data_IF_153153251013
#
_entry.id   IF_153153251013
#
_cell.length_a   1.000
_cell.length_b   1.000
_cell.length_c   1.000
_cell.angle_alpha   90.00
_cell.angle_beta   90.00
_cell.angle_gamma   90.00
#
_symmetry.space_group_name_H-M   'P 1'
#
loop_
_entity.id
_entity.type
_entity.pdbx_description
1 polymer ?
#
# COMPACT_ATOMS: atom_id res chain seq x y z
N UNK A 1 30.20 14.19 3.75
CA UNK A 1 29.93 13.04 3.10
C UNK A 1 30.43 11.76 3.95
N UNK A 2 29.58 11.47 4.83
CA UNK A 2 30.24 9.92 5.85
C UNK A 2 30.61 9.30 5.09
N UNK A 3 31.79 8.68 4.47
CA UNK A 3 32.04 7.57 3.85
C UNK A 3 31.81 6.37 4.80
N UNK A 4 30.28 5.86 4.41
CA UNK A 4 29.51 4.69 4.52
C UNK A 4 30.46 3.47 4.18
N UNK A 5 31.47 2.60 5.09
CA UNK A 5 32.28 1.60 3.93
C UNK A 5 31.32 0.44 3.85
N UNK A 6 30.46 0.40 3.19
CA UNK A 6 29.50 -0.67 2.61
C UNK A 6 30.28 -2.28 2.68
N UNK A 7 31.57 -1.89 2.89
CA UNK A 7 31.81 -3.40 3.24
C UNK A 7 31.67 -3.75 4.62
N UNK A 8 31.72 -2.77 5.83
CA UNK A 8 31.97 -3.24 7.18
C UNK A 8 30.59 -3.54 7.57
N UNK A 9 29.35 -2.70 7.21
CA UNK A 9 28.23 -2.79 7.50
C UNK A 9 27.46 -4.34 6.93
N UNK A 10 28.48 -5.47 5.62
CA UNK A 10 27.51 -6.46 5.35
C UNK A 10 28.18 -7.66 6.14
N UNK A 11 29.37 -7.55 6.92
CA UNK A 11 29.90 -8.09 7.87
C UNK A 11 29.26 -8.30 9.29
N UNK A 12 28.74 -7.52 9.65
CA UNK A 12 27.70 -7.59 10.95
C UNK A 12 26.39 -7.97 10.91
N UNK A 13 25.68 -7.40 9.89
CA UNK A 13 24.36 -7.89 9.68
C UNK A 13 24.04 -8.93 9.57
N UNK A 14 23.35 -9.55 10.90
CA UNK A 14 22.14 -10.60 10.87
C UNK A 14 21.22 -11.05 10.50
N UNK A 15 21.45 -12.06 9.62
CA UNK A 15 20.51 -13.30 8.81
C UNK A 15 19.38 -13.47 9.93
N UNK A 16 18.39 -13.15 9.46
CA UNK A 16 17.08 -13.76 9.94
C UNK A 16 17.03 -15.37 9.23
N UNK A 17 16.41 -16.19 10.27
CA UNK A 17 16.36 -17.37 9.38
C UNK A 17 14.83 -18.09 9.20
N UNK A 18 14.57 -18.32 7.75
CA UNK A 18 13.21 -19.17 7.72
C UNK A 18 12.98 -20.40 7.31
N UNK A 19 12.58 -21.19 8.11
CA UNK A 19 12.59 -22.73 7.61
C UNK A 19 11.58 -22.36 6.46
N UNK A 20 11.45 -23.41 5.06
CA UNK A 20 11.16 -23.16 4.04
C UNK A 20 11.05 -24.90 3.93
N UNK A 21 9.78 -25.19 2.54
CA UNK A 21 9.85 -26.42 2.33
C UNK A 21 10.43 -25.87 0.68
N UNK A 22 11.66 -26.19 0.53
CA UNK A 22 12.63 -26.22 -0.89
C UNK A 22 12.09 -27.34 -2.25
N UNK A 23 11.52 -26.74 -3.12
CA UNK A 23 11.48 -27.46 -4.78
C UNK A 23 12.81 -27.76 -5.22
N UNK A 24 13.12 -29.41 -5.33
CA UNK A 24 14.49 -30.07 -5.50
C UNK A 24 14.05 -30.79 -6.94
N UNK A 25 15.00 -31.48 -7.64
CA UNK A 25 14.86 -32.15 -8.63
C UNK A 25 14.79 -33.92 -8.55
N UNK A 26 14.95 -33.90 -7.05
CA UNK A 26 14.50 -35.13 -6.32
C UNK A 26 13.38 -35.11 -5.09
N UNK A 27 12.43 -33.76 -5.41
CA UNK A 27 11.38 -34.02 -4.88
C UNK A 27 11.30 -32.30 -3.94
N UNK A 28 11.40 -32.70 -2.28
CA UNK A 28 11.40 -31.21 -1.31
C UNK A 28 11.94 -31.87 -0.10
N UNK A 29 12.91 -30.94 0.33
CA UNK A 29 13.47 -30.92 1.60
C UNK A 29 13.47 -29.50 2.25
N UNK A 30 13.39 -29.85 3.87
CA UNK A 30 13.25 -28.78 4.74
C UNK A 30 14.78 -28.00 4.40
N UNK A 31 14.70 -26.91 4.37
CA UNK A 31 15.85 -25.73 4.25
C UNK A 31 15.46 -24.47 5.23
N UNK A 32 16.57 -23.85 5.16
CA UNK A 32 16.70 -22.52 6.08
C UNK A 32 17.00 -21.53 4.55
N UNK A 33 15.76 -20.37 4.07
CA UNK A 33 16.31 -19.07 3.67
C UNK A 33 16.70 -17.82 4.72
N UNK A 34 17.96 -17.34 4.28
CA UNK A 34 18.53 -16.13 5.04
C UNK A 34 17.65 -14.97 4.01
N UNK A 35 17.24 -14.33 5.09
CA UNK A 35 16.88 -12.54 4.81
C UNK A 35 17.56 -12.13 5.57
N UNK A 36 17.73 -10.34 5.23
CA UNK A 36 17.73 -9.42 5.31
C UNK A 36 16.75 -8.29 5.44
N UNK A 37 16.56 -7.72 6.91
CA UNK A 37 15.75 -6.46 6.89
C UNK A 37 16.08 -5.53 6.84
N UNK A 38 15.37 -4.59 5.97
CA UNK A 38 15.73 -3.06 5.59
C UNK A 38 15.79 -1.90 7.12
N UNK A 39 14.82 -2.57 8.18
CA UNK A 39 15.31 -2.07 9.24
C UNK A 39 16.59 -2.43 10.22
N UNK A 40 16.74 -3.97 9.89
CA UNK A 40 18.36 -3.48 10.67
C UNK A 40 19.38 -2.71 10.36
N UNK A 41 19.34 -1.92 9.05
CA UNK A 41 20.13 -0.72 9.49
C UNK A 41 19.83 0.06 9.96
N UNK A 42 18.83 0.52 10.83
CA UNK A 42 18.65 1.13 11.96
C UNK A 42 19.79 1.72 12.95
N UNK A 43 20.33 0.67 13.28
CA UNK A 43 21.43 0.43 14.18
C UNK A 43 22.40 1.55 14.11
N UNK A 44 22.58 1.48 12.77
CA UNK A 44 24.35 1.94 11.95
C UNK A 44 23.85 3.63 12.04
N UNK A 45 22.22 4.34 11.91
CA UNK A 45 22.14 5.46 11.91
C UNK A 45 22.81 6.31 13.53
N UNK A 46 23.11 7.48 13.77
CA UNK A 46 23.88 7.98 14.46
C UNK A 46 22.35 8.64 15.23
N UNK A 47 21.30 8.81 14.36
CA UNK A 47 20.03 9.26 14.78
C UNK A 47 19.09 8.58 13.78
N UNK A 48 17.96 8.11 14.58
CA UNK A 48 16.44 7.75 14.04
C UNK A 48 15.26 8.70 14.32
N UNK A 49 14.45 9.11 13.73
CA UNK A 49 13.17 9.73 14.11
C UNK A 49 11.92 8.71 13.45
N UNK A 50 10.70 9.08 14.18
CA UNK A 50 9.74 8.31 14.23
C UNK A 50 8.74 9.26 13.54
N UNK A 51 7.91 8.95 12.31
CA UNK A 51 6.80 9.65 11.91
C UNK A 51 5.55 9.29 11.84
N UNK A 52 4.55 9.40 12.74
CA UNK A 52 3.02 8.74 13.13
C UNK A 52 2.67 9.66 11.87
N UNK A 53 1.52 8.55 10.91
CA UNK A 53 0.51 8.55 9.96
C UNK A 53 -0.86 7.93 10.35
N UNK A 54 -1.96 8.07 9.62
CA UNK A 54 -3.31 8.39 9.38
C UNK A 54 -3.04 6.84 8.62
N UNK A 55 -3.46 5.24 8.72
CA UNK A 55 -2.95 4.66 8.04
C UNK A 55 -4.12 4.27 7.39
N UNK A 56 -5.24 4.98 7.11
CA UNK A 56 -6.45 4.89 6.13
C UNK A 56 -5.41 6.32 4.65
N UNK A 57 -4.96 7.15 5.41
CA UNK A 57 -4.37 8.28 4.37
C UNK A 57 -2.99 7.30 3.72
N UNK A 58 -2.00 6.61 4.17
CA UNK A 58 -0.71 6.53 3.84
C UNK A 58 -0.38 4.71 3.21
N UNK A 59 -1.42 4.30 3.75
CA UNK A 59 -1.13 2.36 3.83
C UNK A 59 -2.07 1.82 3.72
N UNK A 60 -1.99 1.10 2.21
CA UNK A 60 -3.23 0.28 2.12
C UNK A 60 -1.76 -1.04 1.16
N UNK A 61 -1.73 -1.68 1.55
CA UNK A 61 -0.65 -2.74 1.38
C UNK A 61 -1.25 -4.50 0.32
N UNK A 62 -1.00 -4.77 -0.19
CA UNK A 62 -1.64 -5.98 -0.75
C UNK A 62 -0.77 -6.94 -0.96
N UNK A 63 -1.07 -8.07 0.09
CA UNK A 63 -0.43 -9.30 0.28
C UNK A 63 -1.07 -10.33 0.01
N UNK A 64 -2.14 -10.62 -0.04
CA UNK A 64 -2.97 -11.72 -0.40
C UNK A 64 -3.66 -11.75 -1.59
N UNK A 65 -4.55 -12.95 -1.77
CA UNK A 65 -5.32 -12.58 -3.30
C UNK A 65 -6.63 -12.09 -2.48
N UNK A 66 -7.28 -12.07 -3.66
CA UNK A 66 -8.80 -11.46 -3.45
C UNK A 66 -9.53 -12.71 -2.86
N UNK A 67 -10.71 -13.06 -1.68
CA UNK A 67 -10.80 -13.80 -1.14
C UNK A 67 -10.55 -14.20 0.27
N UNK A 68 -9.06 -13.54 1.19
CA UNK A 68 -8.73 -13.32 2.19
C UNK A 68 -9.38 -12.17 2.83
N UNK A 69 -9.51 -11.87 4.08
CA UNK A 69 -10.28 -10.79 4.56
C UNK A 69 -9.69 -9.81 4.46
N UNK A 70 -8.61 -9.57 4.66
CA UNK A 70 -7.80 -8.20 4.30
C UNK A 70 -6.13 -8.07 3.58
N UNK A 71 -6.23 -6.87 3.57
CA UNK A 71 -4.72 -6.86 2.44
C UNK A 71 -4.85 -7.77 1.67
N UNK A 72 -5.93 -7.36 0.27
CA UNK A 72 -6.47 -8.09 -1.03
C UNK A 72 -6.41 -6.97 -2.06
N UNK A 73 -6.24 -6.89 -3.07
CA UNK A 73 -6.37 -6.03 -4.24
C UNK A 73 -7.92 -5.07 -3.85
N UNK A 74 -8.93 -6.16 -3.20
CA UNK A 74 -10.14 -5.34 -3.43
C UNK A 74 -10.21 -4.46 -2.11
N UNK A 75 -9.33 -4.93 -0.85
CA UNK A 75 -9.19 -3.91 -0.22
C UNK A 75 -8.44 -3.28 -0.18
N UNK A 76 -7.30 -3.00 -0.43
CA UNK A 76 -6.23 -1.39 -1.22
C UNK A 76 -7.78 -0.87 -2.33
N UNK A 77 -7.92 -1.24 -3.28
CA UNK A 77 -8.70 -0.35 -3.77
C UNK A 77 -9.93 0.31 -3.47
N UNK A 78 -10.67 -0.30 -2.29
CA UNK A 78 -11.58 0.15 -1.59
C UNK A 78 -10.75 1.63 -0.63
N UNK A 79 -9.80 1.45 0.10
CA UNK A 79 -9.01 2.13 0.77
C UNK A 79 -8.66 3.80 -0.04
N UNK A 80 -8.08 3.10 -1.31
CA UNK A 80 -7.57 4.54 -1.81
C UNK A 80 -9.28 5.11 -2.44
N UNK A 81 -10.05 4.36 -2.70
CA UNK A 81 -11.32 5.01 -3.49
C UNK A 81 -11.76 5.95 -1.59
N UNK A 82 -11.57 5.64 -0.75
CA UNK A 82 -12.21 6.17 0.03
C UNK A 82 -11.50 7.55 0.51
N UNK A 83 -10.29 7.16 0.49
CA UNK A 83 -9.37 8.69 0.58
C UNK A 83 -9.49 9.88 -0.41
N UNK A 84 -9.73 9.49 -1.84
CA UNK A 84 -9.97 10.05 -2.86
C UNK A 84 -11.57 10.93 -2.58
N UNK A 85 -12.30 9.56 -1.96
CA UNK A 85 -13.82 10.52 -1.31
C UNK A 85 -13.71 11.46 -0.72
N UNK A 86 -12.94 11.47 0.41
CA UNK A 86 -12.64 12.63 1.31
C UNK A 86 -12.14 13.76 0.94
N UNK A 87 -11.29 13.74 -0.02
CA UNK A 87 -10.41 14.69 -0.49
C UNK A 87 -11.51 15.31 -1.37
N UNK A 88 -12.13 14.65 -2.46
CA UNK A 88 -13.29 15.76 -3.32
C UNK A 88 -14.13 16.52 -2.45
N UNK A 89 -14.58 15.43 -1.24
CA UNK A 89 -15.69 16.29 -0.58
C UNK A 89 -14.66 17.14 0.11
N UNK A 90 -14.05 17.08 0.79
CA UNK A 90 -13.02 18.37 1.27
C UNK A 90 -12.44 19.43 0.84
N UNK A 91 -12.57 19.59 -0.71
CA UNK A 91 -12.63 20.83 -1.71
C UNK A 91 -13.71 20.95 -2.21
N UNK A 92 -15.13 20.54 -1.25
CA UNK A 92 -16.22 21.01 -1.57
C UNK A 92 -17.45 20.42 -2.89
N UNK A 93 -16.34 19.42 -3.30
CA UNK A 93 -17.32 18.53 -4.15
C UNK A 93 -18.53 17.73 -3.96
N UNK A 94 -18.99 17.28 -4.16
CA UNK A 94 -20.34 16.49 -4.24
C UNK A 94 -20.63 15.44 -4.94
N UNK A 95 -20.94 13.94 -3.98
CA UNK A 95 -20.62 12.66 -5.16
C UNK A 95 -22.19 12.69 -5.23
N UNK A 96 -22.44 12.49 -6.74
CA UNK A 96 -23.96 11.97 -6.91
C UNK A 96 -24.20 11.12 -7.08
N UNK A 97 -23.71 10.24 -7.21
CA UNK A 97 -24.06 8.41 -7.07
C UNK A 97 -23.92 8.21 -5.93
N UNK A 98 -25.18 6.77 -5.70
CA UNK A 98 -25.02 6.50 -3.98
C UNK A 98 -24.74 4.94 -4.34
N UNK A 99 -24.39 4.86 -5.75
CA UNK A 99 -23.20 3.56 -6.11
C UNK A 99 -21.96 3.34 -5.88
N UNK A 100 -21.77 2.19 -5.00
CA UNK A 100 -20.27 2.64 -4.12
C UNK A 100 -19.30 2.69 -4.72
N UNK A 101 -18.67 3.49 -5.17
CA UNK A 101 -17.37 3.66 -6.09
C UNK A 101 -16.70 2.36 -6.25
N UNK A 102 -16.46 1.32 -4.92
CA UNK A 102 -15.80 -0.43 -5.46
C UNK A 102 -16.48 -0.99 -5.94
N UNK A 103 -17.88 -0.80 -6.76
CA UNK A 103 -18.81 -2.00 -7.56
C UNK A 103 -18.87 -1.52 -8.77
N UNK A 104 -18.20 -0.70 -9.37
CA UNK A 104 -17.88 -0.19 -11.00
C UNK A 104 -16.80 -0.70 -11.90
N UNK A 105 -15.84 -1.21 -11.23
CA UNK A 105 -14.53 -1.69 -12.09
C UNK A 105 -14.18 -0.54 -13.39
N UNK A 106 -14.38 0.51 -12.95
CA UNK A 106 -14.40 1.76 -13.61
C UNK A 106 -13.18 2.61 -12.93
N UNK A 107 -12.01 2.51 -13.23
CA UNK A 107 -11.18 3.39 -12.57
C UNK A 107 -11.35 4.61 -13.37
N UNK A 108 -11.77 5.83 -12.32
CA UNK A 108 -12.69 7.03 -12.74
C UNK A 108 -11.53 7.68 -13.81
N UNK A 109 -11.36 7.35 -14.87
CA UNK A 109 -10.98 8.08 -15.87
C UNK A 109 -11.78 9.22 -15.53
N UNK A 110 -10.49 9.96 -14.69
CA UNK A 110 -10.79 11.22 -15.11
C UNK A 110 -11.94 12.45 -14.49
N UNK A 111 -11.86 12.40 -12.98
CA UNK A 111 -12.92 13.84 -12.82
C UNK A 111 -13.99 14.45 -13.59
N UNK A 112 -15.14 14.09 -13.19
CA UNK A 112 -16.79 15.00 -13.55
C UNK A 112 -16.57 15.52 -12.10
N UNK A 113 -15.93 16.26 -11.99
CA UNK A 113 -16.64 17.90 -10.61
C UNK A 113 -17.41 18.73 -11.52
N UNK A 114 -18.59 18.26 -11.02
CA UNK A 114 -19.69 19.00 -11.82
C UNK A 114 -19.60 20.03 -10.69
N UNK A 115 -18.77 21.51 -10.70
CA UNK A 115 -19.17 22.34 -10.42
C UNK A 115 -19.95 23.32 -10.88
N UNK A 116 -21.53 22.55 -10.76
CA UNK A 116 -22.75 23.00 -10.84
C UNK A 116 -23.74 23.89 -9.73
N UNK A 117 -23.16 25.29 -9.46
CA UNK A 117 -23.62 26.23 -9.24
C UNK A 117 -25.49 26.48 -9.43
N UNK A 118 -26.13 24.94 -10.28
CA UNK A 118 -27.46 25.19 -10.66
C UNK A 118 -27.80 24.01 -10.93
N UNK A 119 -28.55 22.92 -10.20
CA UNK A 119 -29.29 21.86 -10.09
C UNK A 119 -29.53 21.03 -10.99
N UNK A 120 -30.21 21.96 -12.08
CA UNK A 120 -31.25 21.76 -13.17
C UNK A 120 -30.61 21.33 -14.92
N UNK A 121 -29.20 21.27 -14.32
CA UNK A 121 -28.59 20.55 -15.79
C UNK A 121 -27.92 19.56 -15.78
N UNK A 122 -28.12 18.74 -15.14
CA UNK A 122 -27.40 17.02 -14.96
C UNK A 122 -28.08 16.21 -15.26
N UNK A 123 -29.36 16.28 -15.06
CA UNK A 123 -30.76 14.95 -15.38
C UNK A 123 -31.16 14.84 -16.77
N UNK A 124 -30.46 15.53 -18.05
CA UNK A 124 -30.91 15.03 -19.46
C UNK A 124 -29.42 14.45 -19.98
N UNK A 125 -28.94 12.98 -19.79
CA UNK A 125 -28.63 12.53 -20.56
C UNK A 125 -29.05 10.60 -20.42
#
# INVERSE_FOLDING_TARGET
>A
MVDLDVGELLNECRYHLAEKKIPSNQGYFIGVKLEQFIFDAFTYAPSTALFEVLREEEFAPVKNANGSNFDTPDTARLLVLRLHTRWVVAAGGFLTHSVPLYTTGIFPSLLQICSCNNLSSCLKT
#
